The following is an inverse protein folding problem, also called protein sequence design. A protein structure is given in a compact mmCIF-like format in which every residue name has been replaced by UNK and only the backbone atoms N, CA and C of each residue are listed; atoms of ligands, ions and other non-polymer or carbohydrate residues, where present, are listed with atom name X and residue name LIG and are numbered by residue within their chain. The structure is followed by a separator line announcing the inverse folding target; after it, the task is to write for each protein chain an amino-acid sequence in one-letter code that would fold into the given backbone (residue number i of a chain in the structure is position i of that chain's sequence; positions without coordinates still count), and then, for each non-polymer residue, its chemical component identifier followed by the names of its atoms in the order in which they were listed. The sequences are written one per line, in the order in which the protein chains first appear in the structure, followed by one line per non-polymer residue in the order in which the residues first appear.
data_IF_188467671786
#
_entry.id   IF_188467671786
#
_cell.length_a   1.000
_cell.length_b   1.000
_cell.length_c   1.000
_cell.angle_alpha   90.00
_cell.angle_beta   90.00
_cell.angle_gamma   90.00
#
_symmetry.space_group_name_H-M   'P 1'
#
loop_
_entity.id
_entity.type
_entity.pdbx_description
1 polymer ?
#
# COMPACT_ATOMS: atom_id res chain seq x y z
N UNK A 1 -14.33 3.96 13.59
CA UNK A 1 -13.77 3.47 12.75
C UNK A 1 -12.62 3.19 13.22
N UNK A 2 -11.75 1.79 13.44
CA UNK A 2 -10.33 1.81 13.78
C UNK A 2 -9.38 0.92 12.73
N UNK A 3 -8.43 0.85 13.01
CA UNK A 3 -7.03 -0.10 12.26
C UNK A 3 -6.59 -0.99 13.06
N UNK A 4 -6.58 -2.07 12.68
CA UNK A 4 -5.77 -3.21 13.10
C UNK A 4 -5.00 -4.23 12.26
N UNK A 5 -4.66 -5.34 12.72
CA UNK A 5 -3.83 -6.10 11.60
C UNK A 5 -4.72 -6.89 11.18
N UNK A 6 -4.68 -7.34 10.09
CA UNK A 6 -5.54 -8.25 9.66
C UNK A 6 -5.41 -9.88 10.00
N UNK A 7 -6.64 -10.45 10.05
CA UNK A 7 -5.92 -11.78 10.42
C UNK A 7 -6.94 -12.96 9.64
N UNK A 8 -6.09 -14.08 9.61
CA UNK A 8 -6.68 -14.92 8.57
C UNK A 8 -8.29 -15.38 8.43
N UNK A 9 -9.38 -15.16 9.38
CA UNK A 9 -10.42 -14.94 9.33
C UNK A 9 -11.24 -14.40 8.47
N UNK A 10 -10.78 -13.21 8.14
CA UNK A 10 -10.63 -12.12 7.44
C UNK A 10 -10.70 -11.99 6.12
N UNK A 11 -9.72 -13.19 5.81
CA UNK A 11 -9.26 -13.36 4.45
C UNK A 11 -9.13 -14.80 4.17
N UNK A 12 -9.88 -15.53 3.82
CA UNK A 12 -9.52 -17.17 4.13
C UNK A 12 -9.57 -17.65 2.59
N UNK A 13 -9.76 -16.70 1.58
CA UNK A 13 -9.20 -17.41 0.28
C UNK A 13 -7.69 -17.25 0.29
N UNK A 14 -7.25 -15.60 0.71
CA UNK A 14 -6.01 -15.96 0.81
C UNK A 14 -5.20 -16.51 1.76
N UNK A 15 -5.21 -17.79 2.92
CA UNK A 15 -4.28 -17.93 3.43
C UNK A 15 -3.28 -18.20 3.48
N UNK A 16 -3.01 -18.96 2.14
CA UNK A 16 -1.32 -18.90 1.84
C UNK A 16 -0.67 -17.49 1.62
N UNK A 17 -1.13 -16.56 1.35
CA UNK A 17 -0.75 -15.56 0.67
C UNK A 17 -0.50 -15.08 2.31
N UNK A 18 -1.04 -14.85 2.96
CA UNK A 18 -1.00 -14.51 4.22
C UNK A 18 0.15 -15.11 5.27
N UNK A 19 0.01 -16.78 4.92
CA UNK A 19 1.04 -17.21 5.95
C UNK A 19 2.48 -17.25 5.36
N UNK A 20 2.67 -16.74 4.06
CA UNK A 20 4.18 -16.54 3.18
C UNK A 20 4.43 -15.07 3.91
N UNK A 21 3.43 -14.45 4.31
CA UNK A 21 4.35 -13.04 5.02
C UNK A 21 4.71 -12.87 6.66
N UNK A 22 5.92 -12.27 6.34
CA UNK A 22 6.53 -11.67 7.84
C UNK A 22 5.86 -10.36 8.43
N UNK A 23 4.62 -10.39 9.08
CA UNK A 23 3.77 -9.63 9.52
C UNK A 23 4.35 -8.38 11.26
N UNK A 24 6.00 -9.11 11.03
CA UNK A 24 6.88 -7.87 11.34
C UNK A 24 7.15 -6.62 10.61
N UNK A 25 7.37 -7.20 9.84
CA UNK A 25 8.19 -5.96 8.63
C UNK A 25 7.22 -5.85 7.56
N UNK A 26 6.37 -6.88 7.05
CA UNK A 26 5.15 -6.37 6.08
C UNK A 26 3.85 -6.63 6.64
N UNK A 27 3.72 -5.87 7.54
CA UNK A 27 2.25 -5.68 8.19
C UNK A 27 1.18 -5.44 6.90
N UNK A 28 -0.16 -6.22 7.29
CA UNK A 28 -1.50 -6.13 6.60
C UNK A 28 -2.18 -5.24 7.66
N UNK A 29 -2.63 -4.18 7.10
CA UNK A 29 -3.67 -3.66 8.46
C UNK A 29 -5.21 -3.65 7.34
N UNK A 30 -6.32 -3.62 9.00
CA UNK A 30 -7.75 -3.55 8.22
C UNK A 30 -7.89 -2.51 8.65
N UNK A 31 -9.30 -1.78 8.20
CA UNK A 31 -10.09 -0.54 9.04
C UNK A 31 -11.25 -1.33 9.02
N UNK A 32 -11.88 -1.37 10.18
CA UNK A 32 -13.42 -1.82 10.58
C UNK A 32 -14.25 -0.53 10.86
N UNK A 33 -15.64 -0.90 10.33
CA UNK A 33 -16.72 -0.36 10.91
C UNK A 33 -17.93 -1.23 10.93
N UNK A 34 -18.81 -0.82 12.30
CA UNK A 34 -19.75 -1.68 12.67
C UNK A 34 -19.41 -3.32 12.32
N UNK A 35 -18.04 -3.46 12.33
CA UNK A 35 -17.98 -5.07 12.08
C UNK A 35 -17.45 -5.49 11.02
N UNK A 36 -17.56 -4.55 9.84
CA UNK A 36 -17.08 -5.18 8.68
C UNK A 36 -16.12 -3.98 8.18
N UNK A 37 -15.35 -4.91 7.01
CA UNK A 37 -14.10 -3.87 6.73
C UNK A 37 -14.32 -3.20 5.72
N UNK A 38 -14.03 -2.05 5.60
CA UNK A 38 -13.96 -0.71 4.94
C UNK A 38 -12.99 -0.63 3.91
N UNK A 39 -11.56 -0.93 4.77
CA UNK A 39 -10.20 -0.60 3.85
C UNK A 39 -9.36 -1.77 4.37
N UNK A 40 -8.19 -2.02 3.71
CA UNK A 40 -7.04 -2.49 4.00
C UNK A 40 -5.89 -2.22 3.39
N UNK A 41 -4.81 -2.30 3.82
CA UNK A 41 -3.53 -1.96 3.60
C UNK A 41 -2.62 -3.15 3.55
N UNK A 42 -1.50 -3.27 2.95
CA UNK A 42 -0.41 -3.53 3.34
C UNK A 42 1.28 -3.38 2.67
N UNK A 43 2.40 -3.61 3.08
CA UNK A 43 3.84 -3.52 2.80
C UNK A 43 3.73 -5.04 2.17
N UNK A 44 4.45 -4.71 0.96
CA UNK A 44 4.84 -5.99 0.19
C UNK A 44 6.37 -6.02 -0.14
N UNK A 45 7.19 -6.77 -0.31
CA UNK A 45 8.49 -7.23 -1.17
C UNK A 45 8.49 -5.91 -2.47
N UNK A 46 9.33 -4.91 -2.57
CA UNK A 46 9.39 -4.80 -3.61
C UNK A 46 9.93 -5.79 -4.77
N UNK A 47 10.96 -6.18 -4.19
CA UNK A 47 12.08 -7.20 -4.85
C UNK A 47 12.45 -8.76 -3.70
N UNK A 48 12.34 -9.62 -4.10
CA UNK A 48 12.57 -10.92 -3.00
C UNK A 48 14.15 -11.28 -3.24
N UNK A 49 14.44 -10.11 -2.82
CA UNK A 49 16.23 -9.96 -2.57
C UNK A 49 16.30 -9.11 -1.18
N UNK A 50 17.10 -9.58 -0.44
CA UNK A 50 17.91 -9.01 0.67
C UNK A 50 18.06 -7.98 0.80
N UNK A 51 19.23 -7.06 -0.10
CA UNK A 51 19.75 -6.29 -0.62
C UNK A 51 18.57 -5.58 -0.57
N UNK A 52 17.29 -5.57 -1.31
CA UNK A 52 15.96 -4.57 -0.75
C UNK A 52 14.63 -4.53 0.15
N UNK A 53 15.19 -5.12 0.91
CA UNK A 53 14.45 -5.26 2.54
C UNK A 53 14.13 -3.70 2.60
N UNK A 54 14.79 -2.80 2.72
CA UNK A 54 14.86 -1.48 2.99
C UNK A 54 13.71 -0.40 2.11
N UNK A 55 13.31 -1.27 1.11
CA UNK A 55 12.13 -0.74 0.37
C UNK A 55 10.90 -1.63 -0.07
N UNK A 56 9.97 -1.20 0.15
CA UNK A 56 8.82 -1.71 0.21
C UNK A 56 7.34 -1.11 -0.62
N UNK A 57 6.37 -1.79 -1.01
CA UNK A 57 5.38 -1.87 -2.22
C UNK A 57 4.66 -1.52 -1.49
N UNK A 58 3.97 -0.44 -0.83
CA UNK A 58 2.34 0.24 -0.76
C UNK A 58 1.14 -0.05 -1.01
N UNK A 59 0.02 -0.80 -0.61
CA UNK A 59 -1.26 -0.97 -1.28
C UNK A 59 -2.08 -0.52 -0.28
N UNK A 60 -3.09 0.27 -0.76
CA UNK A 60 -4.15 0.41 -0.10
C UNK A 60 -5.52 0.08 -1.13
N UNK A 61 -6.37 -0.39 -0.55
CA UNK A 61 -7.52 -0.72 -1.23
C UNK A 61 -9.08 -0.28 -0.38
N UNK A 62 -9.69 0.81 -0.45
CA UNK A 62 -10.53 0.96 0.30
C UNK A 62 -12.29 0.71 -0.46
N UNK A 63 -13.29 0.16 0.10
CA UNK A 63 -14.48 -0.52 -0.04
C UNK A 63 -14.84 0.62 -1.15
N UNK A 64 -15.91 0.68 -2.34
CA UNK A 64 -16.73 1.34 -2.67
C UNK A 64 -17.48 1.96 -1.87
N UNK A 65 -18.16 1.39 -1.15
CA UNK A 65 -18.82 2.06 -0.19
C UNK A 65 -18.33 3.04 0.96
N UNK A 66 -17.10 3.39 1.09
CA UNK A 66 -16.60 4.03 1.91
C UNK A 66 -15.48 5.51 0.93
N UNK A 67 -15.75 5.38 -0.13
CA UNK A 67 -14.83 6.40 -0.72
C UNK A 67 -15.48 7.80 -1.07
N UNK A 68 -14.62 8.74 -1.00
CA UNK A 68 -15.00 9.85 -0.63
C UNK A 68 -14.58 10.09 1.23
N UNK A 69 -14.71 9.29 2.01
CA UNK A 69 -14.86 9.67 3.27
C UNK A 69 -13.28 9.81 3.68
N UNK A 70 -12.25 10.01 3.20
CA UNK A 70 -10.58 10.45 4.03
C UNK A 70 -10.48 8.83 4.17
N UNK A 71 -11.00 7.97 4.08
CA UNK A 71 -10.26 6.64 4.36
C UNK A 71 -9.49 5.90 3.82
N UNK A 72 -8.94 6.08 3.20
CA UNK A 72 -7.64 6.02 2.51
C UNK A 72 -6.30 6.81 2.46
N UNK A 73 -6.12 7.96 3.33
CA UNK A 73 -5.66 8.70 3.86
C UNK A 73 -5.00 8.03 5.12
N UNK A 74 -6.39 7.90 5.92
CA UNK A 74 -6.49 7.35 7.68
C UNK A 74 -5.16 5.97 7.20
N UNK A 75 -5.57 5.13 6.19
CA UNK A 75 -4.98 4.13 6.01
C UNK A 75 -3.79 3.96 5.84
N UNK A 76 -3.29 5.06 4.64
CA UNK A 76 -1.91 5.29 4.32
C UNK A 76 -1.38 5.88 5.32
N UNK A 77 -1.63 6.91 6.43
CA UNK A 77 -0.69 7.15 7.55
C UNK A 77 -0.58 6.41 8.37
N UNK A 78 -1.21 5.30 8.59
CA UNK A 78 -1.33 4.20 9.50
C UNK A 78 0.10 3.65 8.84
N UNK A 79 -0.27 2.98 7.63
CA UNK A 79 1.05 1.79 7.34
C UNK A 79 2.46 2.82 7.32
N UNK A 80 2.35 4.51 6.83
CA UNK A 80 3.32 4.98 6.96
C UNK A 80 3.78 5.41 8.37
N UNK A 81 3.17 5.42 9.36
CA UNK A 81 3.96 5.49 10.95
C UNK A 81 4.09 4.09 11.27
N UNK A 82 3.99 2.85 10.58
CA UNK A 82 4.80 1.76 10.47
C UNK A 82 6.40 1.53 10.00
N UNK A 83 6.56 2.38 9.19
CA UNK A 83 7.68 2.29 8.29
C UNK A 83 9.47 1.95 8.90
N UNK A 84 9.47 2.58 10.06
CA UNK A 84 10.85 2.81 10.97
C UNK A 84 10.63 1.40 11.88
N UNK A 85 9.72 0.75 12.42
CA UNK A 85 9.94 -0.43 13.48
C UNK A 85 9.67 -1.66 12.54
N UNK A 86 9.43 -1.71 10.77
CA UNK A 86 9.81 -2.59 9.66
C UNK A 86 11.05 -2.70 9.23
N UNK A 87 11.30 -1.65 8.94
CA UNK A 87 13.16 -1.05 8.71
C UNK A 87 12.76 -1.09 7.30
N UNK A 88 11.76 0.09 6.79
CA UNK A 88 11.59 0.29 5.52
C UNK A 88 11.49 1.95 5.69
N UNK A 89 12.62 2.19 4.42
CA UNK A 89 13.08 3.56 4.48
C UNK A 89 12.81 4.32 3.23
N UNK A 90 12.27 3.36 1.90
CA UNK A 90 11.98 3.53 1.25
C UNK A 90 10.27 2.99 0.28
N UNK A 91 9.63 4.12 -0.02
CA UNK A 91 8.16 2.95 0.03
C UNK A 91 7.48 3.82 -1.41
N UNK A 92 7.24 2.73 -1.72
CA UNK A 92 6.78 2.44 -3.39
C UNK A 92 5.21 2.35 -4.14
N UNK A 93 4.23 3.34 -4.87
CA UNK A 93 3.08 2.69 -4.85
C UNK A 93 3.35 2.72 -6.34
N UNK A 94 2.59 1.66 -6.51
CA UNK A 94 2.35 1.52 -8.18
C UNK A 94 0.85 2.06 -8.63
N UNK A 95 0.54 3.07 -9.56
CA UNK A 95 -0.88 3.25 -9.97
C UNK A 95 -0.48 2.98 -11.49
N UNK A 96 -1.86 2.84 -11.53
CA UNK A 96 -2.24 3.40 -13.38
C UNK A 96 -2.02 4.98 -13.20
N UNK A 97 -1.53 5.62 -14.40
CA UNK A 97 -1.25 7.19 -14.80
C UNK A 97 -2.41 7.98 -15.10
N UNK A 98 -3.95 7.17 -14.80
CA UNK A 98 -5.51 7.73 -15.68
C UNK A 98 -6.21 7.77 -13.82
N UNK A 99 -5.74 7.02 -13.10
CA UNK A 99 -6.03 6.72 -11.54
C UNK A 99 -6.09 8.20 -10.56
N UNK A 100 -6.38 8.82 -11.08
CA UNK A 100 -6.14 10.61 -10.68
C UNK A 100 -6.52 10.60 -8.84
N UNK A 101 -6.96 9.69 -8.22
CA UNK A 101 -7.33 9.56 -6.91
C UNK A 101 -6.38 9.06 -5.97
N UNK A 102 -6.13 7.80 -6.59
CA UNK A 102 -4.82 7.41 -5.97
C UNK A 102 -3.56 7.53 -5.66
N UNK A 103 -3.34 8.88 -7.53
CA UNK A 103 -2.49 9.28 -7.36
C UNK A 103 -1.91 10.83 -6.75
N UNK A 104 -3.35 11.37 -6.54
CA UNK A 104 -3.58 12.30 -5.66
C UNK A 104 -3.66 11.59 -3.96
N UNK A 105 -3.93 10.69 -3.80
CA UNK A 105 -3.84 10.28 -2.40
C UNK A 105 -2.33 10.14 -1.89
N UNK A 106 -1.44 9.28 -2.93
CA UNK A 106 -0.19 9.47 -2.59
C UNK A 106 0.48 10.56 -2.82
N UNK A 107 0.42 11.67 -3.46
CA UNK A 107 1.07 12.83 -3.59
C UNK A 107 0.64 13.50 -2.47
N UNK A 108 -0.63 13.37 -1.53
CA UNK A 108 -0.90 14.37 -0.47
C UNK A 108 0.22 13.66 0.35
N UNK A 109 0.56 12.90 0.93
CA UNK A 109 1.51 12.43 2.23
C UNK A 109 3.03 12.32 1.31
N UNK A 110 3.15 13.31 -0.05
CA UNK A 110 5.04 13.46 -0.11
C UNK A 110 5.53 12.03 -1.24
N UNK A 111 4.61 11.68 -1.40
CA UNK A 111 5.04 10.37 -2.49
C UNK A 111 5.10 11.37 -3.94
N UNK A 112 6.55 11.44 -4.12
CA UNK A 112 6.77 12.05 -5.99
C UNK A 112 6.93 10.43 -7.10
N UNK A 113 6.49 11.14 -8.38
CA UNK A 113 6.76 10.34 -9.49
C UNK A 113 8.27 9.46 -9.38
N UNK A 114 9.05 8.76 -9.16
CA UNK A 114 10.25 8.13 -9.91
C UNK A 114 10.41 7.42 -10.76
N UNK A 115 9.30 7.19 -11.78
CA UNK A 115 8.91 6.31 -12.53
C UNK A 115 7.92 6.44 -13.84
N UNK A 116 8.17 5.90 -14.91
CA UNK A 116 6.67 5.82 -15.65
C UNK A 116 6.82 4.61 -16.28
N UNK A 117 5.89 3.74 -16.59
CA UNK A 117 6.50 2.50 -18.06
C UNK A 117 4.76 2.68 -18.53
N UNK A 118 5.39 3.26 -20.22
CA UNK A 118 4.04 3.54 -20.91
C UNK A 118 3.66 2.78 -21.20
N UNK A 119 2.11 2.25 -21.61
CA UNK A 119 1.31 1.06 -21.86
C UNK A 119 2.12 -0.20 -21.30
N UNK A 120 1.97 -0.19 -20.35
CA UNK A 120 2.87 -1.30 -19.50
C UNK A 120 1.89 -2.61 -19.01
N UNK A 121 0.24 -2.05 -18.94
CA UNK A 121 -0.98 -3.19 -18.65
C UNK A 121 -1.83 -3.09 -19.63
N UNK A 122 -2.32 -4.49 -20.19
CA UNK A 122 -3.26 -4.45 -20.68
C UNK A 122 -4.56 -5.19 -20.08
N UNK A 123 -5.27 -3.77 -20.04
CA UNK A 123 -6.66 -3.81 -19.56
C UNK A 123 -7.79 -4.31 -20.45
N UNK A 124 -8.71 -5.48 -20.72
CA UNK A 124 -9.26 -6.33 -21.36
C UNK A 124 -9.28 -5.20 -22.83
N UNK A 125 -8.04 -5.40 -23.51
CA UNK A 125 -7.24 -4.86 -25.25
C UNK A 125 -7.00 -3.27 -24.70
N UNK A 126 -7.45 -2.73 -23.79
CA UNK A 126 -6.59 -1.39 -23.90
C UNK A 126 -5.52 -1.39 -22.71
N UNK A 127 -4.22 -0.65 -22.84
CA UNK A 127 -3.18 -0.71 -22.68
C UNK A 127 -3.00 0.87 -21.72
N UNK A 128 -2.75 0.59 -20.55
CA UNK A 128 -2.61 1.75 -19.64
C UNK A 128 -1.09 2.00 -18.94
N UNK A 129 -0.81 3.36 -19.01
CA UNK A 129 0.42 3.38 -18.44
C UNK A 129 0.64 2.94 -16.86
N UNK A 130 1.45 3.02 -16.22
CA UNK A 130 1.65 2.42 -14.65
C UNK A 130 2.83 3.37 -14.21
N UNK A 131 2.86 4.68 -13.22
CA UNK A 131 3.57 5.50 -12.91
C UNK A 131 3.96 4.70 -11.37
N UNK A 132 5.22 5.32 -11.13
CA UNK A 132 5.82 4.51 -9.83
C UNK A 132 6.07 6.09 -9.30
N UNK A 133 5.20 5.76 -7.76
CA UNK A 133 5.51 6.96 -6.65
C UNK A 133 6.22 6.61 -5.63
N UNK A 134 7.24 7.65 -5.33
CA UNK A 134 7.79 7.05 -4.29
C UNK A 134 8.00 8.06 -3.45
N UNK A 135 8.51 7.49 -1.73
CA UNK A 135 8.57 8.50 -1.03
C UNK A 135 10.11 7.72 0.17
N UNK A 136 10.60 8.91 0.32
CA UNK A 136 11.93 8.48 1.12
C UNK A 136 11.15 8.75 2.37
N UNK A 137 11.41 7.83 3.79
CA UNK A 137 10.82 8.00 4.61
C UNK A 137 12.39 8.57 5.70
N UNK A 138 12.16 9.34 6.63
CA UNK A 138 13.24 10.03 7.19
C UNK A 138 13.36 8.89 8.10
N UNK A 139 15.35 8.46 8.25
CA UNK A 139 15.95 7.58 9.48
C UNK A 139 16.07 8.63 10.90
N UNK A 140 15.45 8.17 12.12
CA UNK A 140 16.01 8.82 13.19
C UNK A 140 17.40 9.12 13.62
N UNK A 141 17.85 8.54 12.48
CA UNK A 141 19.76 8.29 13.07
C UNK A 141 20.35 8.79 12.18
N UNK A 142 19.35 9.87 11.07
CA UNK A 142 19.92 10.93 10.13
C UNK A 142 20.81 12.04 10.48
#
# INVERSE_FOLDING_TARGET
MSTADLTPQQLPARQAWWDQRDHATRPVLVMEESGRVIAWGAFTNFKDRAAYAPTAEVSVYVDPSAVGRGVGRVMLDALLARTTACGIDRVIALCFAHNEASVRLFSSRGFTEWGRIPDACDMHGVRRTVVMLGKVMQSLQS
#
